data_IF_484510289369
#
_entry.id   IF_484510289369
#
_cell.length_a   1.000
_cell.length_b   1.000
_cell.length_c   1.000
_cell.angle_alpha   90.00
_cell.angle_beta   90.00
_cell.angle_gamma   90.00
#
_symmetry.space_group_name_H-M   'P 1'
#
loop_
_entity.id
_entity.type
_entity.pdbx_description
1 polymer ?
#
# COMPACT_ATOMS: atom_id res chain seq x y z
N UNK A 1 6.61 -32.24 10.41
CA UNK A 1 8.19 -31.32 10.70
C UNK A 1 7.81 -30.17 9.64
N UNK A 2 8.28 -28.53 9.77
CA UNK A 2 8.01 -27.45 9.10
C UNK A 2 9.78 -27.46 9.40
N UNK A 3 10.46 -27.02 7.92
CA UNK A 3 11.91 -26.73 7.85
C UNK A 3 12.23 -25.43 7.33
N UNK A 4 12.55 -24.14 7.63
CA UNK A 4 12.71 -23.09 7.02
C UNK A 4 13.87 -23.08 5.63
N UNK A 5 13.94 -23.66 4.32
CA UNK A 5 14.64 -23.17 3.65
C UNK A 5 15.87 -22.22 3.93
N UNK A 6 15.88 -21.36 4.35
CA UNK A 6 16.65 -20.46 4.86
C UNK A 6 17.58 -20.65 5.81
N UNK A 7 17.00 -21.73 6.65
CA UNK A 7 17.91 -21.92 8.00
C UNK A 7 18.14 -23.30 8.18
N UNK A 8 19.39 -23.86 9.62
CA UNK A 8 18.90 -25.24 10.08
C UNK A 8 17.87 -25.63 10.94
N UNK A 9 16.86 -24.27 11.35
CA UNK A 9 16.00 -24.93 12.51
C UNK A 9 14.60 -25.27 12.13
N UNK A 10 14.61 -26.83 12.31
CA UNK A 10 13.11 -27.20 12.51
C UNK A 10 12.48 -27.32 13.49
N UNK A 11 11.08 -27.40 13.53
CA UNK A 11 9.44 -26.98 14.05
C UNK A 11 9.13 -27.99 13.88
N UNK A 12 8.37 -28.95 15.06
CA UNK A 12 6.77 -29.46 15.00
C UNK A 12 5.67 -28.56 14.46
N UNK A 13 4.90 -28.98 13.49
CA UNK A 13 3.80 -28.52 12.74
C UNK A 13 2.84 -27.44 13.43
N UNK A 14 2.44 -28.25 15.04
CA UNK A 14 1.96 -27.33 15.86
C UNK A 14 2.52 -25.89 16.58
N UNK A 15 3.91 -26.34 17.30
CA UNK A 15 4.84 -25.16 17.13
C UNK A 15 4.68 -23.89 15.69
N UNK A 16 5.02 -24.06 15.24
CA UNK A 16 5.29 -23.50 13.87
C UNK A 16 3.97 -22.71 14.04
N UNK A 17 3.13 -23.33 13.39
CA UNK A 17 1.37 -22.71 13.58
C UNK A 17 1.35 -21.87 14.79
N UNK A 18 1.58 -22.01 15.90
CA UNK A 18 0.93 -21.22 17.06
C UNK A 18 1.95 -20.33 17.04
N UNK A 19 3.31 -20.51 16.62
CA UNK A 19 4.44 -19.26 16.60
C UNK A 19 4.00 -18.14 15.38
N UNK A 20 3.66 -18.48 14.42
CA UNK A 20 2.98 -17.86 13.05
C UNK A 20 1.77 -16.78 13.50
N UNK A 21 0.84 -18.06 14.06
CA UNK A 21 -0.76 -17.37 14.68
C UNK A 21 -0.50 -16.07 15.56
N UNK A 22 0.55 -16.44 16.77
CA UNK A 22 1.01 -15.46 17.72
C UNK A 22 0.95 -13.97 17.26
N UNK A 23 2.20 -14.40 16.18
CA UNK A 23 3.06 -13.13 15.42
C UNK A 23 2.12 -12.31 14.91
N UNK A 24 1.02 -13.05 13.25
CA UNK A 24 0.17 -12.55 12.69
C UNK A 24 -0.53 -11.80 13.83
N UNK A 25 -1.40 -12.35 14.42
CA UNK A 25 -2.27 -11.45 15.07
C UNK A 25 -1.66 -10.21 16.47
N UNK A 26 -0.58 -10.23 16.44
CA UNK A 26 -0.15 -8.72 17.30
C UNK A 26 0.03 -7.64 16.53
N UNK A 27 -0.68 -6.08 17.13
CA UNK A 27 -0.43 -5.34 16.16
C UNK A 27 0.89 -4.68 16.13
N UNK A 28 1.77 -5.11 16.91
CA UNK A 28 3.24 -4.70 15.81
C UNK A 28 3.30 -5.80 14.46
N UNK A 29 2.68 -6.65 14.20
CA UNK A 29 2.88 -7.48 13.08
C UNK A 29 2.54 -5.97 11.75
N UNK A 30 1.30 -5.82 11.86
CA UNK A 30 1.05 -4.77 10.75
C UNK A 30 2.22 -3.36 10.41
N UNK A 31 2.97 -3.34 11.43
CA UNK A 31 3.93 -2.20 10.69
C UNK A 31 5.26 -3.06 10.55
N UNK A 32 5.92 -3.82 10.70
CA UNK A 32 6.93 -5.01 9.81
C UNK A 32 6.44 -5.93 8.84
N UNK A 33 5.28 -6.54 9.14
CA UNK A 33 4.89 -7.68 8.63
C UNK A 33 5.83 -8.60 7.87
N UNK A 34 6.45 -9.32 8.77
CA UNK A 34 7.74 -10.38 8.69
C UNK A 34 7.29 -10.92 9.70
N UNK A 35 7.36 -12.39 9.82
CA UNK A 35 7.11 -13.30 10.88
C UNK A 35 8.92 -13.42 10.73
N UNK A 36 9.63 -13.70 11.65
CA UNK A 36 10.65 -14.19 11.94
C UNK A 36 10.75 -15.42 12.34
N UNK A 37 12.21 -16.24 11.75
CA UNK A 37 12.34 -17.83 12.34
C UNK A 37 12.24 -17.23 14.11
N UNK A 38 11.52 -18.48 14.33
CA UNK A 38 11.88 -19.09 16.15
C UNK A 38 12.96 -19.68 16.51
N UNK A 39 13.96 -19.98 15.85
CA UNK A 39 15.41 -20.56 16.59
C UNK A 39 16.11 -19.14 17.11
N UNK A 40 16.89 -19.93 18.39
CA UNK A 40 17.60 -19.14 18.54
C UNK A 40 18.59 -19.03 18.12
N UNK A 41 19.16 -17.69 18.60
CA UNK A 41 20.50 -16.95 17.59
C UNK A 41 19.89 -16.66 15.98
N UNK A 42 18.39 -17.15 15.51
CA UNK A 42 18.32 -16.75 13.78
C UNK A 42 17.79 -15.88 13.85
N UNK A 43 18.54 -14.62 13.47
CA UNK A 43 18.19 -13.41 13.48
C UNK A 43 18.18 -12.68 12.36
N UNK A 44 18.29 -13.60 10.95
CA UNK A 44 18.19 -13.09 10.04
C UNK A 44 17.04 -13.48 9.10
N UNK A 45 16.68 -14.50 9.47
CA UNK A 45 15.64 -15.66 8.60
C UNK A 45 14.51 -15.02 8.85
N UNK A 46 13.56 -14.96 7.89
CA UNK A 46 12.13 -14.40 7.99
C UNK A 46 11.64 -15.83 7.76
N UNK A 47 10.04 -16.35 8.02
CA UNK A 47 9.26 -17.30 7.17
C UNK A 47 8.09 -16.88 6.75
N UNK A 48 8.19 -17.48 5.08
CA UNK A 48 7.12 -17.10 3.98
C UNK A 48 5.89 -17.55 4.24
N UNK A 49 5.00 -16.65 3.83
CA UNK A 49 4.03 -16.98 3.51
C UNK A 49 3.72 -17.80 2.85
N UNK A 50 4.40 -18.49 1.39
CA UNK A 50 3.73 -19.23 0.45
C UNK A 50 4.15 -20.49 1.10
N UNK A 51 5.15 -20.71 1.67
CA UNK A 51 5.63 -22.18 2.18
C UNK A 51 4.94 -22.09 3.62
N UNK A 52 4.20 -21.41 4.61
CA UNK A 52 3.49 -22.05 5.76
C UNK A 52 2.20 -22.16 4.87
N UNK A 53 1.25 -21.36 3.78
CA UNK A 53 0.15 -21.12 3.55
C UNK A 53 -0.62 -22.40 3.74
N UNK A 54 -0.52 -23.62 3.37
CA UNK A 54 -0.69 -25.06 3.29
C UNK A 54 -1.28 -25.58 4.58
N UNK A 55 -0.85 -25.38 5.84
CA UNK A 55 -1.11 -25.67 6.98
C UNK A 55 -1.09 -24.88 8.07
N UNK A 56 -1.71 -23.67 7.65
CA UNK A 56 -1.77 -22.51 8.30
C UNK A 56 -3.88 -22.28 8.14
N UNK A 57 -4.16 -21.86 9.42
CA UNK A 57 -5.59 -21.71 9.35
C UNK A 57 -5.82 -20.51 8.44
N UNK A 58 -7.21 -20.58 7.58
CA UNK A 58 -7.44 -19.95 6.61
C UNK A 58 -7.78 -18.45 7.05
N UNK A 59 -8.20 -18.11 8.03
CA UNK A 59 -8.04 -16.52 9.00
C UNK A 59 -6.85 -15.97 9.04
N UNK A 60 -5.61 -17.22 9.62
CA UNK A 60 -4.53 -16.55 9.66
C UNK A 60 -3.62 -16.14 8.61
N UNK A 61 -3.94 -16.66 7.26
CA UNK A 61 -3.38 -16.51 5.46
C UNK A 61 -3.76 -15.65 5.32
N UNK A 62 -5.68 -15.35 5.54
CA UNK A 62 -6.34 -14.10 5.10
C UNK A 62 -5.51 -12.65 5.48
N UNK A 63 -5.33 -12.96 6.97
CA UNK A 63 -4.67 -11.91 7.82
C UNK A 63 -3.26 -11.48 7.58
N UNK A 64 -2.35 -12.46 7.46
CA UNK A 64 -1.22 -11.74 6.92
C UNK A 64 -0.90 -11.23 5.47
N UNK A 65 -1.87 -12.32 4.46
CA UNK A 65 -1.65 -11.07 3.30
C UNK A 65 -2.69 -9.93 3.05
N UNK A 66 -3.65 -9.65 3.62
CA UNK A 66 -3.67 -8.43 3.70
C UNK A 66 -2.84 -7.50 4.61
N UNK A 67 -1.85 -7.95 5.21
CA UNK A 67 -1.28 -6.95 6.09
C UNK A 67 0.00 -6.97 5.00
N UNK A 68 0.37 -7.73 4.17
CA UNK A 68 1.42 -7.75 3.45
C UNK A 68 0.76 -6.79 2.13
N UNK A 69 -0.50 -6.74 2.38
CA UNK A 69 -1.16 -5.46 0.88
C UNK A 69 -1.15 -4.91 0.99
N UNK A 70 -1.03 -4.26 3.00
CA UNK A 70 -0.81 -2.80 3.17
C UNK A 70 0.19 -2.36 3.44
N UNK A 71 1.37 -3.09 3.94
CA UNK A 71 2.90 -2.64 3.84
C UNK A 71 3.17 -2.27 2.16
N UNK A 72 3.54 -2.51 1.03
CA UNK A 72 3.12 -2.55 -0.10
C UNK A 72 2.56 -1.07 -0.55
N UNK A 73 1.10 -0.92 -0.26
CA UNK A 73 0.22 0.08 -0.06
C UNK A 73 1.00 1.18 0.54
N UNK A 74 1.74 0.74 2.06
CA UNK A 74 2.03 2.25 3.16
C UNK A 74 3.47 2.68 2.35
N UNK A 75 4.09 1.55 1.11
CA UNK A 75 5.41 2.36 1.02
C UNK A 75 4.88 3.39 -0.66
N UNK A 76 3.75 3.35 -0.58
CA UNK A 76 3.20 3.64 -2.11
C UNK A 76 2.84 5.11 -1.15
N UNK A 77 2.97 6.05 -1.10
CA UNK A 77 1.96 7.64 -0.68
C UNK A 77 0.71 7.84 -1.02
N UNK A 78 -0.13 7.28 -0.57
CA UNK A 78 -1.34 7.30 -0.25
C UNK A 78 -2.03 8.35 -0.28
N UNK A 79 -2.85 9.23 -0.89
CA UNK A 79 -3.74 10.29 -0.33
C UNK A 79 -4.99 10.61 -1.27
N UNK A 80 -5.81 11.12 -0.33
CA UNK A 80 -7.08 11.40 -0.16
C UNK A 80 -7.66 12.49 -1.22
N UNK A 81 -8.13 12.12 -2.08
CA UNK A 81 -8.95 13.72 -2.67
C UNK A 81 -9.90 14.93 -1.69
N UNK A 82 -9.44 16.01 -1.40
CA UNK A 82 -9.60 16.95 -0.50
C UNK A 82 -11.21 17.15 -1.11
N UNK A 83 -11.73 16.84 -1.84
CA UNK A 83 -13.23 17.32 -1.62
C UNK A 83 -13.82 16.46 -0.99
N UNK A 84 -14.81 17.43 0.06
CA UNK A 84 -15.26 16.50 0.67
C UNK A 84 -16.69 14.97 0.71
N UNK A 85 -17.48 15.20 -0.92
CA UNK A 85 -18.54 14.25 -1.30
C UNK A 85 -17.57 12.94 -2.47
N UNK A 86 -16.33 13.51 -2.46
CA UNK A 86 -15.56 12.23 -3.63
C UNK A 86 -14.34 11.27 -2.59
N UNK A 87 -13.99 12.05 -1.71
CA UNK A 87 -12.59 11.26 -0.84
C UNK A 87 -11.91 10.12 -1.49
N UNK A 88 -11.90 10.20 -2.86
CA UNK A 88 -11.49 9.24 -3.59
C UNK A 88 -9.84 8.94 -3.48
N UNK A 89 -9.67 7.70 -2.86
CA UNK A 89 -8.01 7.63 -2.99
C UNK A 89 -6.78 7.59 -3.79
N UNK A 90 -5.94 8.07 -3.80
CA UNK A 90 -4.90 8.63 -5.70
C UNK A 90 -4.03 7.70 -4.68
N UNK A 91 -3.53 6.61 -5.60
CA UNK A 91 -2.34 6.10 -5.22
C UNK A 91 -0.83 7.02 -6.11
N UNK A 92 0.27 7.38 -5.36
CA UNK A 92 1.34 7.51 -6.26
C UNK A 92 1.59 6.47 -7.15
N UNK A 93 1.26 5.81 -7.96
CA UNK A 93 1.59 5.31 -9.01
C UNK A 93 2.30 6.08 -9.91
N UNK A 94 3.44 5.51 -10.28
CA UNK A 94 4.31 6.25 -11.26
C UNK A 94 4.09 6.00 -12.47
N UNK A 95 3.65 7.25 -13.49
CA UNK A 95 3.43 7.25 -15.01
C UNK A 95 2.37 6.18 -15.80
N UNK A 96 1.36 6.66 -15.53
CA UNK A 96 0.37 6.00 -16.13
C UNK A 96 -0.70 7.49 -16.58
N UNK A 97 -0.26 7.67 -18.00
CA UNK A 97 -0.48 9.00 -18.61
C UNK A 97 -1.83 8.13 -19.17
N UNK A 98 -2.88 8.55 -18.96
CA UNK A 98 -4.32 8.18 -19.80
C UNK A 98 -4.29 9.63 -21.03
N UNK A 99 -4.14 8.84 -21.91
CA UNK A 99 -4.54 9.94 -23.18
C UNK A 99 -5.51 10.32 -23.06
N UNK A 100 -6.21 11.59 -22.80
CA UNK A 100 -7.35 11.94 -22.96
C UNK A 100 -7.56 12.39 -24.40
N UNK A 101 -8.76 11.86 -25.00
CA UNK A 101 -9.06 12.08 -26.22
C UNK A 101 -9.71 14.57 -25.79
N UNK A 102 -8.99 14.99 -27.00
CA UNK A 102 -9.18 16.11 -27.62
C UNK A 102 -10.77 16.27 -27.79
N UNK A 103 -11.74 17.00 -26.82
CA UNK A 103 -13.17 17.45 -26.74
C UNK A 103 -12.97 18.78 -25.95
N UNK A 104 -12.95 20.16 -26.82
CA UNK A 104 -13.81 21.34 -27.02
C UNK A 104 -13.53 21.80 -25.54
N UNK A 105 -12.20 21.90 -24.80
CA UNK A 105 -12.08 22.79 -23.63
C UNK A 105 -11.73 23.91 -24.21
N UNK A 106 -12.31 24.93 -23.65
CA UNK A 106 -12.16 26.74 -23.78
C UNK A 106 -10.73 27.04 -23.64
N UNK A 107 -10.54 28.60 -24.17
CA UNK A 107 -9.12 29.18 -23.77
C UNK A 107 -8.38 28.70 -21.99
N UNK A 108 -9.35 28.57 -21.23
CA UNK A 108 -8.94 28.63 -19.85
C UNK A 108 -8.80 27.22 -19.34
N UNK A 109 -9.35 26.13 -19.90
CA UNK A 109 -9.38 24.83 -19.57
C UNK A 109 -7.67 24.37 -20.48
N UNK A 110 -7.62 24.41 -21.19
CA UNK A 110 -5.94 24.95 -21.78
C UNK A 110 -5.15 25.32 -20.40
N UNK A 111 -5.22 26.38 -19.93
CA UNK A 111 -4.41 27.11 -19.15
C UNK A 111 -4.88 25.94 -17.96
N UNK A 112 -5.66 25.49 -17.82
CA UNK A 112 -5.48 24.62 -16.54
C UNK A 112 -4.61 23.28 -16.89
N UNK A 113 -4.69 22.86 -18.10
CA UNK A 113 -3.82 21.45 -18.57
C UNK A 113 -2.53 21.90 -18.37
N UNK A 114 -1.74 22.64 -19.03
CA UNK A 114 -0.60 23.27 -19.21
C UNK A 114 0.01 23.31 -17.66
N UNK A 115 -0.65 24.27 -16.70
CA UNK A 115 -0.47 24.60 -15.05
C UNK A 115 -0.52 22.53 -14.47
N UNK A 116 -0.75 22.32 -14.70
CA UNK A 116 -1.26 20.27 -14.53
C UNK A 116 -0.18 20.04 -14.81
N UNK A 117 0.52 19.74 -15.68
CA UNK A 117 1.46 19.55 -16.05
C UNK A 117 2.76 19.94 -15.80
N UNK A 118 3.02 21.35 -15.43
CA UNK A 118 4.22 22.03 -15.33
C UNK A 118 4.27 21.57 -13.32
N UNK A 119 3.20 21.66 -12.87
CA UNK A 119 3.02 21.57 -11.26
C UNK A 119 2.73 20.29 -11.04
N UNK A 120 3.01 19.19 -11.98
CA UNK A 120 2.61 17.41 -11.84
C UNK A 120 1.50 17.61 -10.90
N UNK A 121 0.15 18.27 -11.32
CA UNK A 121 -0.97 17.70 -10.93
C UNK A 121 -1.45 16.47 -11.10
N UNK A 122 -2.44 16.06 -10.30
CA UNK A 122 -3.00 14.76 -10.72
C UNK A 122 -4.18 14.58 -10.45
N UNK A 123 -4.85 14.04 -11.72
CA UNK A 123 -6.62 14.01 -11.92
C UNK A 123 -7.24 13.47 -10.95
N UNK A 124 -7.80 13.59 -10.13
CA UNK A 124 -8.80 12.56 -9.26
C UNK A 124 -9.48 11.49 -10.11
N UNK A 125 -9.84 10.79 -10.90
CA UNK A 125 -10.32 9.37 -10.90
C UNK A 125 -11.84 9.07 -10.96
N UNK A 126 -12.58 9.72 -10.08
CA UNK A 126 -13.51 9.71 -9.71
C UNK A 126 -14.88 11.45 -9.87
N UNK A 127 -13.69 11.76 -9.57
CA UNK A 127 -14.25 13.50 -10.00
C UNK A 127 -13.86 14.47 -10.76
N UNK A 128 -12.68 14.04 -11.38
CA UNK A 128 -11.77 14.51 -12.21
C UNK A 128 -11.47 15.82 -12.38
N UNK A 129 -11.10 16.51 -11.07
CA UNK A 129 -10.48 17.61 -10.51
C UNK A 129 -9.06 17.36 -10.43
N UNK A 130 -8.73 18.88 -10.21
CA UNK A 130 -6.58 18.28 -10.30
C UNK A 130 -6.48 18.74 -8.92
N UNK A 131 -5.13 17.76 -8.34
CA UNK A 131 -4.98 17.98 -6.92
C UNK A 131 -3.55 18.15 -6.98
N UNK A 132 -3.15 19.35 -6.42
CA UNK A 132 -1.87 19.42 -5.88
C UNK A 132 -1.19 18.83 -4.54
N UNK A 133 0.34 18.61 -4.43
CA UNK A 133 0.78 18.04 -3.52
C UNK A 133 1.68 18.47 -2.79
N UNK A 134 1.43 19.34 -1.69
CA UNK A 134 2.86 20.22 -0.88
C UNK A 134 3.57 19.37 -0.16
N UNK A 135 4.86 19.19 -0.27
CA UNK A 135 5.55 18.14 0.73
C UNK A 135 5.37 18.82 1.92
N UNK A 136 5.67 17.54 3.32
CA UNK A 136 5.88 17.77 4.83
C UNK A 136 4.86 18.14 5.28
N UNK A 137 3.10 18.66 4.95
CA UNK A 137 1.81 18.44 5.28
C UNK A 137 0.52 19.10 4.28
N UNK A 138 0.08 18.58 4.23
CA UNK A 138 -1.74 18.39 3.48
C UNK A 138 -1.78 19.87 3.95
N UNK A 139 -1.67 21.05 3.37
CA UNK A 139 -2.13 22.30 2.81
C UNK A 139 -2.72 22.37 1.57
N UNK A 140 -4.32 22.45 1.47
CA UNK A 140 -5.32 22.73 0.68
C UNK A 140 -5.64 24.22 -0.01
N UNK A 141 -5.02 24.21 -1.01
CA UNK A 141 -5.37 25.09 -2.15
C UNK A 141 -6.10 24.46 -3.11
N UNK A 142 -8.18 24.33 -2.86
CA UNK A 142 -8.92 24.10 -3.95
C UNK A 142 -8.78 25.81 -4.21
N UNK A 143 -8.32 25.75 -5.69
CA UNK A 143 -8.34 27.04 -6.30
C UNK A 143 -9.95 27.40 -7.01
N UNK A 144 -10.64 27.33 -6.44
CA UNK A 144 -11.70 28.10 -7.24
C UNK A 144 -11.09 28.87 -8.16
N UNK A 145 -11.30 29.00 -9.78
CA UNK A 145 -10.74 30.19 -10.59
C UNK A 145 -12.10 31.19 -11.05
N UNK A 146 -11.73 32.31 -10.07
CA UNK A 146 -12.31 33.24 -10.57
C UNK A 146 -11.74 34.07 -11.42
#
# INVERSE_FOLDING_TARGET
>A
MFNNNNCVYSFCSDCIIKHITIKVQKNNFINNNKVSCPGIECVDHVLELEACSSFLPKKVVEKWNEALVESAILGSNKFYCPFKDCSATLIEDGEEGEVIRQDEGGREDLMVKELAEKKKWKRCPRCKYYVEKTEGAISIFAMDVD
#
